data_IF_048076309575
#
_entry.id   IF_048076309575
#
_cell.length_a   1.000
_cell.length_b   1.000
_cell.length_c   1.000
_cell.angle_alpha   90.00
_cell.angle_beta   90.00
_cell.angle_gamma   90.00
#
_symmetry.space_group_name_H-M   'P 1'
#
loop_
_entity.id
_entity.type
_entity.pdbx_description
1 polymer ?
#
# COMPACT_ATOMS: atom_id res chain seq x y z
N UNK A 1 24.81 -47.74 -32.98
CA UNK A 1 23.92 -46.63 -32.85
C UNK A 1 24.55 -45.68 -32.16
N UNK A 2 24.76 -44.72 -32.99
CA UNK A 2 25.15 -43.41 -32.67
C UNK A 2 24.14 -42.01 -31.46
N UNK A 3 23.26 -42.10 -30.86
CA UNK A 3 22.21 -41.14 -30.40
C UNK A 3 22.93 -39.61 -30.52
N UNK A 4 23.19 -38.87 -30.90
CA UNK A 4 23.74 -37.72 -31.27
C UNK A 4 22.88 -36.53 -30.01
N UNK A 5 23.86 -35.79 -29.35
CA UNK A 5 23.15 -34.83 -28.28
C UNK A 5 22.65 -34.05 -28.93
N UNK A 6 21.55 -33.51 -29.32
CA UNK A 6 20.71 -32.28 -29.84
C UNK A 6 19.90 -31.74 -29.01
N UNK A 7 20.03 -32.45 -27.81
CA UNK A 7 18.76 -31.68 -26.39
C UNK A 7 18.92 -31.81 -25.20
N UNK A 8 20.72 -31.18 -24.77
CA UNK A 8 20.78 -30.67 -24.12
C UNK A 8 21.23 -29.67 -23.43
N UNK A 9 21.50 -28.88 -24.63
CA UNK A 9 21.62 -27.27 -24.70
C UNK A 9 20.10 -26.96 -24.99
N UNK A 10 19.23 -27.26 -25.54
CA UNK A 10 17.52 -26.78 -25.42
C UNK A 10 17.25 -26.92 -24.20
N UNK A 11 17.14 -28.18 -24.05
CA UNK A 11 16.52 -28.63 -22.62
C UNK A 11 16.97 -27.90 -21.16
N UNK A 12 18.27 -27.65 -21.18
CA UNK A 12 18.92 -26.84 -19.65
C UNK A 12 18.45 -25.55 -20.24
N UNK A 13 18.35 -24.63 -21.72
CA UNK A 13 17.99 -23.46 -22.07
C UNK A 13 16.18 -23.66 -21.18
N UNK A 14 15.37 -23.84 -21.62
CA UNK A 14 13.95 -24.54 -21.35
C UNK A 14 13.75 -24.68 -19.70
N UNK A 15 14.68 -25.20 -19.17
CA UNK A 15 14.53 -25.93 -17.80
C UNK A 15 15.07 -24.24 -17.07
N UNK A 16 15.63 -23.41 -17.65
CA UNK A 16 16.63 -22.11 -16.97
C UNK A 16 15.47 -21.20 -17.36
N UNK A 17 14.51 -21.02 -18.13
CA UNK A 17 13.16 -20.47 -18.88
C UNK A 17 11.84 -21.19 -17.77
N UNK A 18 12.40 -22.11 -17.60
CA UNK A 18 10.90 -22.64 -16.90
C UNK A 18 10.57 -22.41 -15.31
N UNK A 19 12.08 -22.18 -15.16
CA UNK A 19 12.70 -21.77 -13.46
C UNK A 19 12.13 -20.64 -13.06
N UNK A 20 12.30 -19.62 -14.01
CA UNK A 20 11.53 -18.08 -13.66
C UNK A 20 10.84 -17.89 -14.09
N UNK A 21 9.51 -18.83 -14.38
CA UNK A 21 8.08 -18.75 -14.83
C UNK A 21 7.54 -18.62 -13.70
N UNK A 22 6.03 -18.39 -13.67
CA UNK A 22 4.60 -18.95 -12.82
C UNK A 22 4.20 -20.09 -13.26
N UNK A 23 4.37 -20.87 -12.20
CA UNK A 23 3.78 -22.18 -12.51
C UNK A 23 2.38 -22.71 -13.52
N UNK A 24 1.63 -21.23 -13.22
CA UNK A 24 0.07 -21.14 -14.30
C UNK A 24 0.82 -21.23 -15.89
N UNK A 25 1.88 -20.02 -16.36
CA UNK A 25 1.95 -20.06 -17.53
C UNK A 25 2.97 -20.81 -18.17
N UNK A 26 3.88 -21.58 -17.15
CA UNK A 26 4.98 -22.56 -17.55
C UNK A 26 5.22 -23.47 -18.46
N UNK A 27 3.70 -24.31 -18.72
CA UNK A 27 3.69 -25.44 -19.85
C UNK A 27 3.37 -24.67 -21.35
N UNK A 28 2.42 -23.30 -21.05
CA UNK A 28 2.14 -23.22 -22.87
C UNK A 28 3.86 -22.50 -22.86
N UNK A 29 4.16 -21.61 -22.33
CA UNK A 29 5.43 -20.98 -22.73
C UNK A 29 6.45 -21.95 -23.06
N UNK A 30 6.79 -22.56 -22.65
CA UNK A 30 8.27 -23.94 -22.67
C UNK A 30 7.64 -24.77 -23.72
N UNK A 31 6.18 -24.93 -24.12
CA UNK A 31 5.81 -25.54 -25.47
C UNK A 31 6.21 -24.96 -26.67
N UNK A 32 5.45 -23.83 -26.53
CA UNK A 32 5.89 -23.06 -27.70
C UNK A 32 6.94 -22.46 -27.73
N UNK A 33 8.04 -22.14 -26.55
CA UNK A 33 9.58 -22.40 -27.26
C UNK A 33 10.40 -23.31 -27.24
N UNK A 34 9.69 -24.64 -27.12
CA UNK A 34 9.89 -25.95 -27.89
C UNK A 34 9.61 -25.97 -29.57
N UNK A 35 8.59 -25.60 -29.84
CA UNK A 35 8.44 -25.31 -31.01
C UNK A 35 9.32 -24.49 -31.74
N UNK A 36 9.25 -23.36 -31.26
CA UNK A 36 10.39 -22.38 -32.09
C UNK A 36 11.55 -22.47 -32.09
N UNK A 37 12.20 -23.19 -31.08
CA UNK A 37 13.66 -23.90 -31.04
C UNK A 37 13.58 -25.02 -32.31
N UNK A 38 12.74 -25.86 -32.77
CA UNK A 38 12.69 -26.46 -33.64
C UNK A 38 12.65 -26.56 -34.94
N UNK A 39 11.73 -25.49 -35.26
CA UNK A 39 11.33 -24.61 -36.65
C UNK A 39 12.75 -24.04 -37.08
N UNK A 40 12.87 -23.43 -35.97
CA UNK A 40 14.55 -22.41 -36.15
C UNK A 40 15.40 -23.59 -36.47
N UNK A 41 15.94 -24.83 -35.89
CA UNK A 41 16.87 -25.89 -36.02
C UNK A 41 16.49 -26.36 -37.39
N UNK A 42 15.41 -26.81 -37.72
CA UNK A 42 14.85 -27.36 -39.05
C UNK A 42 15.08 -26.23 -40.13
N UNK A 43 15.21 -24.73 -40.26
CA UNK A 43 15.31 -24.07 -41.16
C UNK A 43 16.48 -23.82 -41.60
N UNK A 44 17.57 -23.56 -40.72
CA UNK A 44 19.24 -24.23 -40.23
C UNK A 44 19.13 -25.30 -41.14
N UNK A 45 18.96 -26.30 -41.20
CA UNK A 45 19.41 -27.88 -41.11
C UNK A 45 18.77 -27.87 -42.93
N UNK A 46 17.47 -27.31 -42.95
CA UNK A 46 17.52 -26.89 -44.99
C UNK A 46 18.54 -26.10 -45.38
N UNK A 47 19.08 -25.53 -44.78
CA UNK A 47 20.46 -24.38 -45.19
C UNK A 47 21.49 -25.24 -45.34
N UNK A 48 21.67 -26.14 -45.12
CA UNK A 48 22.93 -26.87 -45.17
C UNK A 48 23.63 -26.92 -43.37
N UNK A 49 23.04 -26.20 -42.65
CA UNK A 49 23.98 -26.19 -40.90
C UNK A 49 23.81 -26.99 -40.66
N UNK A 50 25.70 -27.34 -39.74
CA UNK A 50 25.10 -28.78 -38.97
C UNK A 50 24.36 -28.73 -38.06
N UNK A 51 23.86 -30.01 -37.25
CA UNK A 51 23.12 -29.92 -36.16
C UNK A 51 23.33 -29.03 -35.10
N UNK A 52 24.84 -29.06 -34.35
CA UNK A 52 24.56 -28.58 -33.76
C UNK A 52 25.26 -27.40 -33.40
N UNK A 53 25.42 -26.98 -34.57
CA UNK A 53 25.37 -25.30 -34.91
C UNK A 53 24.36 -24.67 -35.16
N UNK A 54 23.63 -25.34 -35.75
CA UNK A 54 22.16 -25.09 -35.34
C UNK A 54 21.56 -24.50 -34.44
N UNK A 55 21.67 -25.42 -33.38
CA UNK A 55 21.18 -25.74 -31.76
C UNK A 55 21.87 -24.08 -31.42
N UNK A 56 22.89 -24.18 -31.21
CA UNK A 56 23.29 -22.99 -30.95
C UNK A 56 22.79 -21.47 -31.46
N UNK A 57 22.59 -21.60 -32.20
CA UNK A 57 22.24 -20.35 -33.43
C UNK A 57 20.90 -19.70 -33.09
N UNK A 58 20.07 -20.95 -33.19
CA UNK A 58 18.81 -20.87 -32.84
C UNK A 58 18.38 -20.18 -31.15
N UNK A 59 19.08 -20.91 -30.54
CA UNK A 59 19.63 -20.37 -29.18
C UNK A 59 19.75 -19.21 -28.82
N UNK A 60 21.09 -18.23 -29.35
CA UNK A 60 21.60 -17.12 -29.53
C UNK A 60 20.30 -16.15 -30.49
N UNK A 61 19.67 -16.47 -31.03
CA UNK A 61 18.61 -15.64 -31.87
C UNK A 61 17.38 -15.30 -30.65
N UNK A 62 17.08 -16.58 -29.95
CA UNK A 62 16.51 -16.22 -28.91
C UNK A 62 16.67 -15.24 -28.09
N UNK A 63 18.13 -15.44 -27.32
CA UNK A 63 18.78 -14.82 -26.78
C UNK A 63 19.04 -15.24 -25.49
N UNK A 64 18.96 -14.20 -24.27
CA UNK A 64 19.44 -14.83 -22.74
C UNK A 64 17.62 -15.14 -22.03
N UNK A 65 17.59 -16.33 -22.08
CA UNK A 65 16.36 -17.58 -21.03
C UNK A 65 15.75 -16.28 -19.52
N UNK A 66 17.31 -15.14 -19.12
CA UNK A 66 16.66 -14.84 -18.17
C UNK A 66 15.52 -13.46 -19.04
N UNK A 67 16.30 -12.69 -19.47
CA UNK A 67 15.45 -11.74 -20.11
C UNK A 67 13.95 -12.18 -20.71
N UNK A 68 14.15 -13.20 -21.73
CA UNK A 68 13.36 -13.87 -22.72
C UNK A 68 11.66 -14.47 -21.43
N UNK A 69 12.54 -14.96 -20.30
CA UNK A 69 11.32 -15.18 -19.08
C UNK A 69 10.61 -14.20 -18.31
N UNK A 70 11.43 -12.61 -18.75
CA UNK A 70 10.92 -11.67 -17.93
C UNK A 70 9.63 -11.08 -19.20
N UNK A 71 9.72 -11.26 -20.35
CA UNK A 71 8.68 -10.79 -21.22
C UNK A 71 7.16 -11.46 -21.36
N UNK A 72 7.89 -12.65 -20.60
CA UNK A 72 6.44 -13.69 -20.12
C UNK A 72 5.98 -13.91 -19.42
N UNK A 73 6.44 -13.23 -17.90
CA UNK A 73 6.13 -13.34 -16.69
C UNK A 73 5.13 -12.42 -16.16
N UNK A 74 3.85 -13.34 -16.24
CA UNK A 74 2.70 -12.03 -15.42
C UNK A 74 3.07 -11.19 -14.37
N UNK A 75 3.79 -10.30 -13.80
CA UNK A 75 3.66 -9.75 -12.77
C UNK A 75 4.58 -8.83 -12.84
N UNK A 76 4.44 -7.72 -11.82
CA UNK A 76 5.46 -7.12 -11.48
C UNK A 76 6.26 -7.08 -10.14
N UNK A 77 7.71 -7.20 -10.30
CA UNK A 77 8.76 -7.37 -9.24
C UNK A 77 9.03 -6.73 -8.48
N UNK A 78 8.12 -5.34 -8.43
CA UNK A 78 8.66 -4.15 -7.61
C UNK A 78 7.64 -4.10 -6.61
N UNK A 79 7.70 -3.63 -5.31
CA UNK A 79 6.76 -3.18 -4.39
C UNK A 79 5.83 -2.19 -4.49
N UNK A 80 6.32 -1.30 -5.31
CA UNK A 80 6.27 0.14 -5.26
C UNK A 80 6.77 -0.11 -7.14
N UNK A 81 4.78 0.19 -7.91
CA UNK A 81 5.76 0.51 -9.28
C UNK A 81 6.06 1.58 -10.11
N UNK A 82 6.45 1.56 -11.42
CA UNK A 82 6.80 2.95 -11.87
C UNK A 82 5.65 4.16 -12.08
N UNK A 83 4.34 4.05 -12.09
CA UNK A 83 3.12 3.97 -12.00
C UNK A 83 2.71 4.82 -11.06
N UNK A 84 3.36 4.58 -9.61
CA UNK A 84 2.44 5.27 -8.69
C UNK A 84 3.88 5.91 -7.57
N UNK A 85 5.52 5.82 -8.52
CA UNK A 85 6.27 5.67 -7.70
C UNK A 85 6.42 7.23 -7.48
N UNK A 86 5.77 8.11 -7.98
CA UNK A 86 5.58 9.62 -7.89
C UNK A 86 4.93 10.05 -6.95
N UNK A 87 3.31 9.58 -6.47
CA UNK A 87 2.73 9.75 -5.22
C UNK A 87 3.38 8.87 -4.25
N UNK A 88 4.08 7.96 -4.38
CA UNK A 88 4.72 7.46 -3.02
C UNK A 88 5.63 8.48 -2.29
N UNK A 89 6.66 9.25 -3.52
CA UNK A 89 7.82 10.17 -2.85
C UNK A 89 6.97 11.64 -2.53
N UNK A 90 5.78 11.94 -2.91
CA UNK A 90 4.96 12.74 -2.65
C UNK A 90 4.86 12.44 -1.04
N UNK A 91 3.79 11.71 -1.11
CA UNK A 91 3.46 11.12 0.14
C UNK A 91 4.23 10.86 1.58
N UNK A 92 5.79 10.74 1.11
CA UNK A 92 6.95 10.05 1.88
C UNK A 92 7.80 11.59 2.15
N UNK A 93 7.35 12.36 1.25
CA UNK A 93 7.97 14.06 1.81
C UNK A 93 7.08 14.56 3.02
N UNK A 94 5.77 14.68 2.57
CA UNK A 94 5.00 14.93 3.70
C UNK A 94 4.69 13.82 4.93
N UNK A 95 5.10 12.88 4.56
CA UNK A 95 4.67 11.90 6.23
C UNK A 95 5.70 11.94 7.00
N UNK A 96 6.99 11.65 6.69
CA UNK A 96 8.14 11.63 7.58
C UNK A 96 7.91 12.69 8.26
N UNK A 97 8.36 13.91 7.48
CA UNK A 97 9.09 15.17 8.19
C UNK A 97 7.45 15.25 9.61
N UNK A 98 6.50 15.21 9.18
CA UNK A 98 5.44 15.47 10.28
C UNK A 98 4.96 14.05 11.37
N UNK A 99 5.67 13.31 11.13
CA UNK A 99 5.31 11.82 12.30
C UNK A 99 6.70 12.54 12.93
N UNK A 100 7.88 12.42 12.31
CA UNK A 100 9.31 13.16 12.70
C UNK A 100 9.23 14.25 13.41
N UNK A 101 8.18 15.28 13.02
CA UNK A 101 8.24 17.01 13.79
C UNK A 101 6.97 16.41 14.98
N UNK A 102 6.22 15.59 15.12
CA UNK A 102 5.06 15.46 16.18
C UNK A 102 5.72 14.02 17.20
N UNK A 103 6.16 13.33 17.09
CA UNK A 103 7.17 12.75 17.67
C UNK A 103 8.47 13.57 18.61
N UNK A 104 9.25 13.88 17.87
CA UNK A 104 9.90 14.75 18.53
C UNK A 104 9.95 15.92 19.25
N UNK A 105 8.60 16.52 18.77
CA UNK A 105 8.00 17.82 19.44
C UNK A 105 7.79 17.12 20.77
N UNK A 106 6.90 15.85 20.48
CA UNK A 106 6.25 15.84 21.86
C UNK A 106 7.14 15.07 23.03
N UNK A 107 8.30 14.54 22.83
CA UNK A 107 9.38 14.19 23.35
C UNK A 107 9.96 15.41 24.08
N UNK A 108 10.53 16.26 23.25
CA UNK A 108 11.17 17.99 23.35
C UNK A 108 10.51 18.48 24.67
N UNK A 109 8.79 18.19 24.46
CA UNK A 109 7.68 19.13 25.35
C UNK A 109 7.60 18.36 26.91
N UNK A 110 7.65 16.83 26.57
CA UNK A 110 7.87 16.30 27.52
C UNK A 110 9.13 16.72 28.84
N UNK A 111 10.58 16.73 28.29
CA UNK A 111 11.70 17.18 28.37
C UNK A 111 11.75 18.59 29.02
N UNK A 112 10.90 19.21 28.27
CA UNK A 112 10.82 20.84 28.64
C UNK A 112 9.98 21.15 30.37
N UNK A 113 8.85 20.38 30.12
CA UNK A 113 7.99 20.39 31.12
C UNK A 113 8.75 19.78 32.64
N UNK A 114 9.47 18.67 32.34
CA UNK A 114 10.31 17.54 33.46
C UNK A 114 11.16 18.57 34.45
N UNK A 115 11.91 19.34 32.99
CA UNK A 115 12.84 19.60 34.26
C UNK A 115 13.59 21.38 34.53
N UNK A 116 12.29 21.73 34.81
CA UNK A 116 12.68 23.24 35.03
C UNK A 116 12.94 23.36 37.00
N UNK A 117 14.45 23.23 36.93
CA UNK A 117 14.77 23.35 38.28
C UNK A 117 16.92 22.55 38.40
N UNK A 118 17.42 22.07 36.89
CA UNK A 118 18.77 21.96 36.71
C UNK A 118 19.93 23.16 37.12
N UNK A 119 20.83 22.65 37.81
CA UNK A 119 21.59 23.59 37.40
C UNK A 119 22.91 23.48 36.35
N UNK A 120 22.95 22.57 35.57
CA UNK A 120 24.05 22.34 34.25
C UNK A 120 22.79 22.32 33.09
N UNK A 121 22.80 24.07 32.70
CA UNK A 121 21.66 24.18 31.54
C UNK A 121 22.29 22.87 30.01
N UNK A 122 23.77 23.12 29.91
CA UNK A 122 24.61 22.11 28.48
C UNK A 122 23.89 20.72 28.62
N UNK A 123 24.11 19.82 30.06
CA UNK A 123 23.57 18.58 29.99
C UNK A 123 22.69 18.77 29.50
N UNK A 124 21.62 19.44 30.27
CA UNK A 124 19.96 19.11 30.15
C UNK A 124 20.11 19.35 28.54
N UNK A 125 20.12 20.32 27.81
CA UNK A 125 19.70 20.53 26.44
C UNK A 125 20.53 19.47 25.62
N UNK A 126 21.36 18.82 26.02
CA UNK A 126 22.15 17.66 25.25
C UNK A 126 20.89 16.43 25.72
N UNK A 127 20.56 16.21 26.34
CA UNK A 127 19.68 15.36 26.64
C UNK A 127 17.88 15.07 26.04
N UNK A 128 18.07 16.50 26.09
CA UNK A 128 16.56 16.81 25.85
C UNK A 128 16.19 16.75 24.01
N UNK A 129 17.67 16.98 23.45
CA UNK A 129 17.70 16.98 22.24
C UNK A 129 17.75 15.75 21.20
N UNK A 130 18.78 14.68 22.32
CA UNK A 130 19.32 13.40 22.30
C UNK A 130 17.92 12.34 22.30
N UNK A 131 16.90 12.86 22.99
CA UNK A 131 15.60 12.03 23.27
C UNK A 131 14.79 12.44 22.24
N UNK A 132 14.49 13.79 22.00
CA UNK A 132 13.63 14.25 20.62
C UNK A 132 14.26 14.14 19.03
N UNK A 133 15.71 13.64 19.10
CA UNK A 133 15.90 13.57 17.73
C UNK A 133 15.41 11.66 18.00
N UNK A 134 15.71 10.67 19.20
CA UNK A 134 15.75 9.59 18.57
C UNK A 134 13.74 9.41 19.02
N UNK A 135 13.26 9.85 19.18
CA UNK A 135 11.88 10.42 18.94
C UNK A 135 11.82 10.59 17.32
N UNK A 136 12.29 11.89 16.78
CA UNK A 136 11.80 12.04 15.66
C UNK A 136 12.27 10.96 14.38
N UNK A 137 13.46 10.12 14.88
CA UNK A 137 13.75 8.99 14.05
C UNK A 137 12.84 8.00 13.94
N UNK A 138 12.32 7.50 15.19
CA UNK A 138 11.10 6.57 14.95
C UNK A 138 9.84 7.53 14.57
N UNK A 139 9.60 8.30 14.86
CA UNK A 139 8.27 9.25 13.70
C UNK A 139 8.65 8.81 12.20
N UNK A 140 9.87 9.19 11.97
CA UNK A 140 10.20 9.10 10.63
C UNK A 140 9.92 7.75 10.02
N UNK A 141 10.79 6.75 10.52
CA UNK A 141 10.68 5.54 10.31
C UNK A 141 9.68 4.92 10.29
N UNK A 142 8.53 5.26 11.22
CA UNK A 142 7.27 4.58 11.05
C UNK A 142 6.13 5.24 10.10
N UNK A 143 6.66 6.75 9.46
CA UNK A 143 5.99 7.61 8.15
C UNK A 143 6.21 6.66 7.08
N UNK A 144 8.12 6.12 6.86
CA UNK A 144 8.14 5.60 5.80
C UNK A 144 7.96 4.02 5.91
N UNK A 145 7.73 3.57 6.87
CA UNK A 145 6.87 1.92 6.73
C UNK A 145 6.05 2.19 6.56
N UNK A 146 4.76 3.10 7.07
CA UNK A 146 3.33 3.35 6.49
C UNK A 146 3.15 3.45 5.16
N UNK A 147 3.85 4.42 4.98
CA UNK A 147 3.89 4.83 3.19
C UNK A 147 4.50 3.60 2.08
N UNK A 148 5.36 3.05 2.43
CA UNK A 148 5.63 1.60 2.11
C UNK A 148 4.62 0.48 1.92
N UNK A 149 3.82 0.61 3.51
CA UNK A 149 2.78 -0.60 3.63
C UNK A 149 1.50 -0.28 2.39
N UNK A 150 1.45 1.02 3.04
CA UNK A 150 0.39 1.60 1.79
C UNK A 150 0.13 1.49 0.07
N UNK A 151 1.58 1.81 -0.29
CA UNK A 151 1.78 1.99 -1.90
C UNK A 151 2.18 0.13 -2.27
N UNK A 152 2.34 -0.28 -1.30
CA UNK A 152 2.67 -2.15 -1.59
C UNK A 152 1.04 -2.78 -1.93
N UNK A 153 -0.01 -1.99 -1.32
CA UNK A 153 -1.17 -3.30 -1.10
C UNK A 153 -1.58 -2.55 -2.41
N UNK A 154 -1.69 -0.99 -2.46
CA UNK A 154 -1.92 -0.69 -4.06
C UNK A 154 -1.72 -1.60 -4.81
N UNK A 155 -0.22 -1.33 -5.06
CA UNK A 155 0.07 -2.16 -6.07
C UNK A 155 -0.05 -3.53 -6.91
N UNK A 156 -0.55 -4.45 -5.26
CA UNK A 156 -0.59 -5.45 -5.27
C UNK A 156 -2.12 -5.79 -5.73
N UNK A 157 -3.29 -5.11 -5.04
CA UNK A 157 -4.33 -5.18 -5.83
C UNK A 157 -4.88 -4.84 -6.97
N UNK A 158 -4.04 -3.79 -7.84
CA UNK A 158 -4.07 -3.19 -9.34
C UNK A 158 -3.62 -4.51 -9.87
N UNK A 159 -2.37 -5.11 -9.88
CA UNK A 159 -1.53 -6.16 -10.18
C UNK A 159 -2.68 -7.00 -10.52
N UNK A 160 -3.50 -7.94 -9.57
CA UNK A 160 -4.05 -8.76 -9.17
C UNK A 160 -5.62 -8.86 -10.01
N UNK A 161 -6.27 -6.94 -10.05
CA UNK A 161 -7.17 -7.12 -11.17
C UNK A 161 -6.45 -7.08 -12.87
N UNK A 162 -5.17 -6.47 -13.32
CA UNK A 162 -4.87 -6.92 -14.42
C UNK A 162 -4.52 -8.40 -14.92
N UNK A 163 -4.24 -8.93 -14.04
CA UNK A 163 -4.39 -10.14 -14.04
C UNK A 163 -5.71 -11.50 -14.43
N UNK A 164 -6.47 -11.05 -13.68
CA UNK A 164 -7.68 -10.79 -13.64
C UNK A 164 -8.75 -10.46 -14.67
N UNK A 165 -8.29 -9.43 -15.42
CA UNK A 165 -9.18 -9.24 -16.63
C UNK A 165 -8.37 -10.24 -17.67
N UNK A 166 -7.16 -9.99 -17.82
CA UNK A 166 -6.59 -10.78 -18.84
C UNK A 166 -6.98 -12.38 -18.93
N UNK A 167 -7.15 -12.81 -17.57
CA UNK A 167 -8.04 -14.14 -17.60
C UNK A 167 -9.13 -14.16 -17.48
N UNK A 168 -9.92 -13.19 -17.88
CA UNK A 168 -11.57 -13.27 -18.38
C UNK A 168 -11.48 -13.12 -19.93
N UNK A 169 -10.67 -12.11 -20.61
CA UNK A 169 -10.38 -11.71 -21.93
C UNK A 169 -10.11 -13.43 -22.68
N UNK A 170 -9.81 -14.13 -21.94
CA UNK A 170 -9.13 -15.77 -22.62
C UNK A 170 -10.59 -16.27 -22.30
N UNK A 171 -11.66 -15.90 -21.92
CA UNK A 171 -12.96 -16.77 -21.71
C UNK A 171 -13.38 -17.23 -23.44
N UNK A 172 -14.05 -18.59 -23.52
CA UNK A 172 -13.88 -18.49 -25.15
C UNK A 172 -14.85 -17.50 -26.25
N UNK A 173 -14.32 -17.20 -27.21
CA UNK A 173 -14.78 -16.18 -28.00
C UNK A 173 -15.95 -16.81 -29.09
N UNK A 174 -16.79 -18.08 -28.33
CA UNK A 174 -17.54 -18.99 -29.28
C UNK A 174 -18.72 -17.85 -30.32
N UNK A 175 -18.60 -16.23 -29.67
CA UNK A 175 -20.03 -15.99 -30.12
C UNK A 175 -19.75 -14.50 -30.96
N UNK A 176 -18.63 -14.64 -31.83
CA UNK A 176 -18.14 -13.53 -32.57
C UNK A 176 -18.17 -13.69 -33.98
N UNK A 177 -18.40 -14.01 -34.93
CA UNK A 177 -18.51 -14.88 -35.96
C UNK A 177 -18.22 -13.59 -36.53
N UNK A 178 -17.60 -14.34 -37.97
CA UNK A 178 -16.91 -13.84 -39.39
C UNK A 178 -16.37 -12.30 -39.21
N UNK A 179 -15.26 -12.16 -39.51
CA UNK A 179 -14.08 -12.12 -40.28
C UNK A 179 -12.75 -11.23 -40.00
N UNK A 180 -11.80 -12.18 -40.14
CA UNK A 180 -10.24 -11.73 -40.39
C UNK A 180 -9.51 -12.72 -41.18
N UNK A 181 -9.74 -12.81 -42.02
CA UNK A 181 -8.31 -13.26 -43.08
C UNK A 181 -6.99 -12.34 -43.18
N UNK A 182 -5.75 -13.11 -42.49
CA UNK A 182 -4.90 -12.49 -43.69
C UNK A 182 -3.95 -11.49 -43.70
N UNK A 183 -3.61 -10.85 -42.99
CA UNK A 183 -2.21 -9.99 -42.90
C UNK A 183 -1.43 -10.40 -41.54
N UNK A 184 -0.20 -10.93 -42.07
CA UNK A 184 0.94 -10.39 -41.07
C UNK A 184 0.56 -8.76 -41.03
N UNK A 185 0.70 -8.40 -40.22
CA UNK A 185 0.42 -7.11 -39.30
C UNK A 185 1.67 -6.88 -38.48
N UNK A 186 3.02 -6.19 -39.66
CA UNK A 186 3.84 -5.93 -38.64
C UNK A 186 3.61 -4.57 -37.54
N UNK A 187 4.31 -4.60 -36.38
CA UNK A 187 3.40 -3.95 -35.29
C UNK A 187 3.46 -2.86 -35.44
N UNK A 188 2.37 -2.06 -35.83
CA UNK A 188 1.80 -0.94 -36.28
C UNK A 188 2.86 0.61 -35.68
N UNK A 189 3.33 1.21 -36.32
CA UNK A 189 4.39 2.17 -35.48
C UNK A 189 3.44 3.55 -34.87
N UNK A 190 3.89 3.58 -33.71
CA UNK A 190 2.73 4.34 -32.96
C UNK A 190 2.28 5.73 -33.81
N UNK A 191 1.37 5.86 -33.78
CA UNK A 191 0.98 7.35 -34.11
C UNK A 191 -0.54 8.04 -33.28
N UNK A 192 -0.29 9.11 -33.56
CA UNK A 192 -0.84 10.14 -32.92
C UNK A 192 -2.50 9.77 -32.41
N UNK A 193 -3.24 9.39 -33.57
CA UNK A 193 -4.49 8.44 -33.40
C UNK A 193 -4.82 7.29 -32.31
N UNK A 194 -3.73 7.07 -32.17
CA UNK A 194 -3.19 5.89 -31.13
C UNK A 194 -3.77 6.57 -29.43
N UNK A 195 -3.55 7.77 -29.16
CA UNK A 195 -3.67 8.54 -28.29
C UNK A 195 -5.02 8.14 -27.45
N UNK A 196 -4.63 7.31 -26.41
CA UNK A 196 -5.86 7.08 -25.38
C UNK A 196 -6.48 8.00 -25.42
N UNK A 197 -7.90 8.76 -24.96
CA UNK A 197 -8.44 9.84 -24.75
C UNK A 197 -8.10 10.34 -23.29
N UNK A 198 -7.93 11.47 -23.28
CA UNK A 198 -7.48 11.77 -21.55
C UNK A 198 -8.45 11.40 -20.67
N UNK A 199 -7.41 10.93 -19.63
CA UNK A 199 -8.08 10.36 -18.54
C UNK A 199 -9.20 11.18 -17.58
N UNK A 200 -10.34 10.44 -17.16
CA UNK A 200 -11.26 11.75 -16.83
C UNK A 200 -10.26 12.16 -15.28
N UNK A 201 -10.19 13.41 -15.27
CA UNK A 201 -9.72 14.05 -13.61
C UNK A 201 -9.53 13.03 -12.60
N UNK A 202 -8.87 12.72 -12.10
CA UNK A 202 -8.98 11.83 -10.85
C UNK A 202 -9.62 12.49 -9.97
N UNK A 203 -10.81 12.16 -9.64
CA UNK A 203 -12.06 12.80 -8.77
C UNK A 203 -11.06 12.81 -6.97
N UNK A 204 -10.71 12.18 -6.87
CA UNK A 204 -9.29 12.41 -6.04
C UNK A 204 -8.09 12.95 -5.74
N UNK A 205 -7.89 14.32 -5.31
CA UNK A 205 -6.38 15.00 -5.60
C UNK A 205 -5.39 13.61 -4.47
N UNK A 206 -4.39 14.10 -5.25
CA UNK A 206 -3.00 13.44 -4.41
C UNK A 206 -2.86 13.84 -2.68
N UNK A 207 -3.44 15.42 -2.66
CA UNK A 207 -3.66 16.02 -1.23
C UNK A 207 -4.91 15.47 -0.60
N UNK A 208 -5.89 14.65 -0.95
CA UNK A 208 -6.81 13.89 -0.19
C UNK A 208 -6.31 12.80 0.49
N UNK A 209 -5.50 12.00 -0.63
CA UNK A 209 -5.07 10.74 -0.11
C UNK A 209 -3.55 10.65 1.14
N UNK A 210 -2.53 11.59 0.73
CA UNK A 210 -1.92 12.36 1.33
C UNK A 210 -2.92 12.43 2.81
N UNK A 211 -3.68 13.29 2.89
CA UNK A 211 -4.40 13.78 4.63
C UNK A 211 -5.43 12.48 5.25
N UNK A 212 -5.76 11.48 4.46
CA UNK A 212 -6.44 10.45 4.90
C UNK A 212 -5.05 9.26 5.31
N UNK A 213 -3.82 9.50 4.65
CA UNK A 213 -3.21 8.47 4.84
C UNK A 213 -2.30 9.26 6.13
N UNK A 214 -2.07 10.26 6.49
CA UNK A 214 -1.59 11.13 7.61
C UNK A 214 -2.88 10.75 8.63
N UNK A 215 -3.91 10.66 8.86
CA UNK A 215 -4.23 10.87 10.10
C UNK A 215 -4.93 9.57 10.27
N UNK A 216 -4.50 8.73 9.62
CA UNK A 216 -4.87 7.33 9.68
C UNK A 216 -3.04 6.35 10.37
N UNK A 217 -2.10 6.86 9.58
CA UNK A 217 -0.49 6.48 10.19
C UNK A 217 -0.61 7.29 11.41
N UNK A 218 -1.04 8.81 11.87
CA UNK A 218 -0.93 9.30 13.15
C UNK A 218 -1.85 8.23 14.26
N UNK A 219 -3.36 7.98 13.87
CA UNK A 219 -3.85 6.83 14.17
C UNK A 219 -3.50 5.65 15.02
N UNK A 220 -2.63 4.73 13.96
CA UNK A 220 -1.80 3.80 14.25
C UNK A 220 -0.87 4.16 15.16
N UNK A 221 -0.01 5.53 14.95
CA UNK A 221 0.90 5.63 15.80
C UNK A 221 0.42 6.14 17.30
N UNK A 222 -0.54 6.80 17.63
CA UNK A 222 -1.29 7.07 18.79
C UNK A 222 -0.91 6.27 19.97
N UNK A 223 -1.61 4.89 19.77
CA UNK A 223 -0.91 4.09 21.11
C UNK A 223 0.26 3.73 21.58
N UNK A 224 1.27 3.81 20.31
CA UNK A 224 2.83 4.31 20.66
C UNK A 224 3.51 5.72 21.53
N UNK A 225 2.86 6.05 20.79
CA UNK A 225 3.22 8.00 20.99
C UNK A 225 2.37 8.15 22.51
N UNK A 226 1.49 8.21 22.72
CA UNK A 226 0.48 8.14 24.57
C UNK A 226 1.22 6.76 24.89
N UNK A 227 1.79 6.23 24.82
CA UNK A 227 2.45 4.86 25.91
C UNK A 227 4.15 5.49 26.12
N UNK A 228 4.51 6.60 25.62
CA UNK A 228 5.60 7.06 26.24
C UNK A 228 5.87 7.83 27.35
N UNK A 229 6.56 7.75 28.36
CA UNK A 229 6.52 8.49 29.52
C UNK A 229 7.01 9.98 28.95
N UNK A 230 5.83 10.85 29.40
CA UNK A 230 5.73 12.19 29.27
C UNK A 230 7.20 12.70 29.88
N UNK A 231 7.45 12.10 31.32
CA UNK A 231 8.54 13.11 32.40
C UNK A 231 9.55 12.13 32.76
N UNK A 232 10.78 12.28 32.28
CA UNK A 232 12.21 11.90 32.77
C UNK A 232 12.48 11.22 33.72
N UNK A 233 11.85 12.39 34.85
CA UNK A 233 12.27 12.99 36.24
C UNK A 233 11.17 13.42 37.17
N UNK A 234 11.56 13.12 37.99
CA UNK A 234 10.60 13.69 39.05
C UNK A 234 9.57 12.55 39.53
N UNK A 235 8.58 12.82 40.55
CA UNK A 235 7.39 11.78 41.14
C UNK A 235 6.68 11.13 40.11
N UNK A 236 6.80 11.43 38.69
CA UNK A 236 5.81 10.69 37.70
C UNK A 236 7.32 10.37 36.55
N UNK A 237 8.43 10.37 36.81
CA UNK A 237 9.47 9.86 35.77
C UNK A 237 9.30 8.22 35.58
N UNK A 238 9.35 8.33 33.94
CA UNK A 238 8.82 7.03 33.22
C UNK A 238 7.61 6.66 33.57
N UNK A 239 6.56 7.15 34.16
CA UNK A 239 4.99 6.96 33.82
C UNK A 239 4.44 7.31 32.51
N UNK A 240 3.87 6.42 31.94
CA UNK A 240 3.51 6.21 30.11
C UNK A 240 2.20 7.57 30.23
N UNK A 241 1.59 8.23 29.50
CA UNK A 241 0.50 9.13 29.69
C UNK A 241 -1.17 8.13 29.35
N UNK A 242 -0.83 7.09 28.93
CA UNK A 242 -1.74 6.11 28.31
C UNK A 242 -1.39 5.01 29.86
N UNK A 243 -2.74 4.40 30.47
CA UNK A 243 -2.60 3.61 31.66
C UNK A 243 -1.83 1.98 31.02
N UNK A 244 -0.78 1.90 31.56
CA UNK A 244 -0.37 0.18 31.07
C UNK A 244 -1.39 -0.58 31.13
N UNK A 245 -2.69 -0.34 32.32
CA UNK A 245 -3.43 -1.68 31.64
C UNK A 245 -4.53 -1.34 30.28
N UNK A 246 -4.28 -0.74 29.23
CA UNK A 246 -4.91 -0.37 28.24
C UNK A 246 -4.45 -1.60 27.13
N UNK A 247 -3.27 -1.60 27.29
CA UNK A 247 -2.60 -2.52 26.29
C UNK A 247 -3.31 -3.75 26.12
N UNK A 248 -4.15 -4.27 26.73
CA UNK A 248 -4.76 -5.50 26.85
C UNK A 248 -5.70 -5.48 27.29
N UNK A 249 -7.03 -5.71 26.76
CA UNK A 249 -7.16 -6.16 25.51
C UNK A 249 -7.42 -4.86 24.40
N UNK A 250 -7.18 -3.50 24.88
CA UNK A 250 -8.14 -2.52 24.07
C UNK A 250 -7.16 -2.09 22.77
N UNK A 251 -5.73 -1.57 23.29
CA UNK A 251 -5.11 -1.24 22.05
C UNK A 251 -4.99 -2.50 20.77
N UNK A 252 -5.09 -3.91 21.18
CA UNK A 252 -4.98 -4.50 20.03
C UNK A 252 -6.44 -4.52 18.96
N UNK A 253 -7.33 -4.41 20.06
CA UNK A 253 -8.92 -4.47 19.26
C UNK A 253 -8.65 -2.81 18.21
N UNK A 254 -8.42 -2.16 18.60
CA UNK A 254 -8.00 -0.92 18.26
C UNK A 254 -7.45 -0.79 17.13
N UNK A 255 -6.03 -1.04 17.29
CA UNK A 255 -5.47 -1.40 15.86
C UNK A 255 -6.02 -2.37 15.12
N UNK A 256 -6.67 -3.32 15.33
CA UNK A 256 -7.56 -4.35 14.58
C UNK A 256 -8.53 -3.23 13.72
N UNK A 257 -9.10 -2.28 14.33
CA UNK A 257 -10.27 -1.59 13.85
C UNK A 257 -9.15 -0.33 13.10
N UNK A 258 -8.37 0.25 12.95
CA UNK A 258 -7.41 0.76 12.22
C UNK A 258 -7.32 -0.38 11.37
N UNK A 259 -7.00 -1.11 11.28
CA UNK A 259 -6.41 -2.06 10.36
C UNK A 259 -7.65 -1.79 9.53
N UNK A 260 -8.83 -2.33 9.43
CA UNK A 260 -10.12 -2.58 9.37
C UNK A 260 -10.30 -1.12 7.99
N UNK A 261 -9.95 0.28 8.95
CA UNK A 261 -10.04 1.38 8.47
C UNK A 261 -9.26 1.63 7.02
N UNK A 262 -8.43 0.79 7.19
CA UNK A 262 -7.21 0.88 5.92
C UNK A 262 -7.14 0.21 4.83
N UNK A 263 -7.51 -1.03 5.42
CA UNK A 263 -8.22 -1.88 4.13
C UNK A 263 -9.40 -1.46 3.26
N UNK A 264 -10.77 -0.63 3.77
CA UNK A 264 -11.10 0.05 3.64
C UNK A 264 -11.13 1.09 2.78
N UNK A 265 -10.58 2.30 3.04
CA UNK A 265 -10.31 3.09 2.63
C UNK A 265 -9.59 2.55 1.04
N UNK A 266 -8.61 1.85 1.38
CA UNK A 266 -7.77 0.88 -0.10
C UNK A 266 -9.17 0.31 -0.76
N UNK A 267 -10.07 0.45 -0.27
CA UNK A 267 -11.50 -1.19 -0.63
C UNK A 267 -11.89 0.52 -2.11
N UNK A 268 -12.15 1.43 -1.06
CA UNK A 268 -13.49 2.79 -1.63
C UNK A 268 -11.98 3.12 -3.07
N UNK A 269 -10.90 3.62 -2.87
CA UNK A 269 -10.08 4.27 -3.72
C UNK A 269 -10.33 2.65 -4.70
N UNK A 270 -10.24 1.92 -4.82
CA UNK A 270 -10.18 0.73 -5.53
C UNK A 270 -11.43 1.05 -6.30
N UNK A 271 -12.32 0.32 -6.11
CA UNK A 271 -14.07 0.63 -6.41
C UNK A 271 -14.28 1.66 -7.22
N UNK A 272 -13.69 3.38 -6.90
CA UNK A 272 -13.63 4.71 -7.51
C UNK A 272 -15.26 4.57 -8.03
N UNK A 273 -16.40 4.33 -7.69
CA UNK A 273 -17.79 4.50 -7.98
C UNK A 273 -18.51 4.49 -5.82
N UNK A 274 -19.14 5.79 -5.55
CA UNK A 274 -19.72 5.55 -4.28
C UNK A 274 -20.90 4.97 -4.71
N UNK A 275 -21.24 3.89 -3.70
CA UNK A 275 -22.62 3.42 -3.67
C UNK A 275 -22.97 3.53 -2.08
N UNK A 276 -24.32 3.47 -2.00
CA UNK A 276 -24.69 3.47 -0.44
C UNK A 276 -24.38 2.42 0.28
N UNK A 277 -24.05 1.43 -0.18
CA UNK A 277 -23.57 0.73 0.75
C UNK A 277 -21.82 0.12 1.08
N UNK A 278 -20.79 1.05 0.46
CA UNK A 278 -20.26 1.76 0.53
C UNK A 278 -20.14 2.52 1.52
N UNK A 279 -21.03 3.67 1.44
CA UNK A 279 -21.48 4.63 2.89
C UNK A 279 -21.63 4.16 4.28
N UNK A 280 -22.45 3.05 4.47
CA UNK A 280 -23.14 2.38 5.43
C UNK A 280 -22.10 1.24 5.90
N UNK A 281 -21.25 0.68 5.40
CA UNK A 281 -19.69 0.32 5.54
C UNK A 281 -18.68 1.04 6.45
N UNK A 282 -18.33 1.88 5.62
CA UNK A 282 -17.51 2.97 6.36
C UNK A 282 -18.30 3.57 7.78
N UNK A 283 -19.65 3.68 7.82
CA UNK A 283 -20.46 4.24 8.52
C UNK A 283 -20.37 3.28 9.96
N UNK A 284 -20.20 1.93 9.42
CA UNK A 284 -20.27 0.78 10.91
C UNK A 284 -18.94 1.03 11.31
N UNK A 285 -18.06 0.91 10.20
CA UNK A 285 -16.37 0.97 10.95
C UNK A 285 -16.11 2.63 11.91
N UNK A 286 -16.75 3.82 11.70
CA UNK A 286 -16.53 4.78 12.37
C UNK A 286 -17.22 4.77 13.59
N UNK A 287 -18.74 3.91 13.51
CA UNK A 287 -19.16 4.39 15.05
C UNK A 287 -18.82 2.81 15.92
N UNK A 288 -17.85 1.56 15.25
CA UNK A 288 -17.52 1.11 15.85
C UNK A 288 -16.23 1.59 16.58
N UNK A 289 -15.46 1.83 15.69
CA UNK A 289 -14.17 2.80 16.30
C UNK A 289 -14.62 4.04 17.59
N UNK A 290 -15.84 4.40 17.33
CA UNK A 290 -16.91 5.57 18.22
C UNK A 290 -17.20 4.95 19.56
N UNK A 291 -17.73 3.74 18.97
CA UNK A 291 -18.07 2.76 20.23
C UNK A 291 -16.88 2.57 21.04
N UNK A 292 -15.44 1.64 20.69
CA UNK A 292 -14.82 1.51 21.06
C UNK A 292 -14.01 2.17 21.97
N UNK A 293 -13.65 3.56 21.58
CA UNK A 293 -12.91 4.64 22.28
C UNK A 293 -14.05 5.50 23.49
N UNK A 294 -15.63 5.60 23.09
CA UNK A 294 -16.24 6.11 23.92
C UNK A 294 -16.69 4.71 25.45
N UNK A 295 -16.24 3.43 24.66
CA UNK A 295 -15.82 2.56 26.06
C UNK A 295 -14.56 2.39 26.62
N UNK A 296 -13.61 2.96 26.31
CA UNK A 296 -12.43 2.74 26.95
C UNK A 296 -12.32 3.99 27.72
N UNK A 297 -12.82 5.31 27.10
CA UNK A 297 -13.14 6.70 27.81
C UNK A 297 -14.43 6.55 29.21
N UNK A 298 -15.18 5.61 29.62
CA UNK A 298 -15.99 5.34 30.24
C UNK A 298 -15.43 4.42 31.34
N UNK A 299 -15.47 2.99 30.90
CA UNK A 299 -14.83 1.74 32.05
C UNK A 299 -13.72 2.08 32.09
N UNK A 300 -12.69 2.86 31.49
CA UNK A 300 -11.20 2.46 31.81
C UNK A 300 -10.32 3.88 32.20
N UNK A 301 -9.57 3.95 33.17
CA UNK A 301 -8.62 5.03 33.35
C UNK A 301 -7.90 5.18 32.16
N UNK A 302 -7.80 6.07 31.09
CA UNK A 302 -7.25 5.91 29.94
C UNK A 302 -6.06 6.87 30.29
N UNK A 303 -6.04 7.50 30.97
CA UNK A 303 -4.67 8.31 31.71
C UNK A 303 -4.37 7.48 32.68
N UNK A 304 -3.47 7.34 32.97
CA UNK A 304 -2.29 6.78 33.99
C UNK A 304 -3.27 7.29 35.42
N UNK A 305 -3.19 6.56 36.15
CA UNK A 305 -4.00 6.57 37.71
C UNK A 305 -2.93 8.57 38.40
N UNK A 306 -1.86 8.19 38.43
CA UNK A 306 -0.67 8.64 38.84
C UNK A 306 -0.63 10.17 38.12
N UNK A 307 -1.07 10.31 37.10
CA UNK A 307 -0.99 11.85 36.77
C UNK A 307 -2.30 11.81 37.04
N UNK A 308 -3.79 11.28 37.18
CA UNK A 308 -4.86 11.90 37.50
C UNK A 308 -4.72 12.31 39.10
N UNK A 309 -4.40 11.25 39.90
CA UNK A 309 -4.13 11.75 41.52
C UNK A 309 -3.19 12.82 41.46
N UNK A 310 -2.54 13.55 40.40
CA UNK A 310 -1.89 14.68 40.31
C UNK A 310 -2.29 16.06 39.92
N UNK A 311 -3.80 16.11 39.65
CA UNK A 311 -4.31 16.76 39.20
C UNK A 311 -3.89 17.23 37.92
N UNK A 312 -3.02 16.71 36.97
CA UNK A 312 -3.08 16.91 35.72
C UNK A 312 -4.33 16.75 34.57
N UNK A 313 -5.28 15.69 35.03
CA UNK A 313 -6.56 15.70 34.16
C UNK A 313 -7.70 15.56 35.17
N UNK A 314 -8.47 16.69 35.04
CA UNK A 314 -9.13 16.81 35.69
C UNK A 314 -10.87 15.87 35.71
N UNK A 315 -11.36 15.80 36.27
CA UNK A 315 -12.57 14.92 36.29
C UNK A 315 -13.49 14.88 34.95
N UNK A 316 -13.53 16.24 34.22
CA UNK A 316 -13.93 16.09 32.47
C UNK A 316 -13.09 15.92 31.64
N UNK A 317 -12.33 14.88 32.13
CA UNK A 317 -11.47 14.55 30.75
C UNK A 317 -12.27 13.61 29.82
N UNK A 318 -12.68 13.00 30.68
CA UNK A 318 -13.60 11.26 30.04
C UNK A 318 -14.83 12.46 29.32
N UNK A 319 -15.44 12.99 29.67
CA UNK A 319 -16.77 13.94 29.59
C UNK A 319 -16.35 14.36 28.03
N UNK A 320 -15.38 15.45 28.26
CA UNK A 320 -14.43 16.11 27.14
C UNK A 320 -14.57 15.80 26.12
N UNK A 321 -13.48 14.34 25.78
CA UNK A 321 -13.39 13.00 25.10
C UNK A 321 -14.40 12.60 24.82
N UNK A 322 -14.99 11.80 25.16
CA UNK A 322 -16.21 11.45 24.67
C UNK A 322 -16.87 12.57 23.90
N UNK A 323 -17.44 13.78 23.94
CA UNK A 323 -17.64 14.67 23.19
C UNK A 323 -16.99 14.44 21.78
N UNK A 324 -15.66 14.92 21.98
CA UNK A 324 -14.73 15.01 21.21
C UNK A 324 -14.77 13.81 19.86
N UNK A 325 -15.06 12.58 20.34
CA UNK A 325 -14.99 11.33 19.48
C UNK A 325 -16.36 11.55 18.91
N UNK A 326 -17.55 11.67 19.47
CA UNK A 326 -19.19 11.81 19.16
C UNK A 326 -18.87 13.22 17.74
N UNK A 327 -18.50 13.80 18.05
CA UNK A 327 -18.42 15.46 17.47
C UNK A 327 -17.73 14.76 16.24
N UNK A 328 -16.24 14.43 16.26
CA UNK A 328 -15.76 13.68 15.12
C UNK A 328 -15.94 12.59 14.45
N UNK A 329 -16.96 11.14 14.69
CA UNK A 329 -17.41 10.93 14.44
C UNK A 329 -19.16 11.17 13.63
N UNK A 330 -19.43 12.31 13.95
CA UNK A 330 -20.70 12.68 13.49
C UNK A 330 -20.45 13.68 12.13
N UNK A 331 -19.26 14.11 12.69
CA UNK A 331 -18.89 15.57 11.28
C UNK A 331 -18.61 14.35 9.90
N UNK A 332 -17.49 13.16 10.43
CA UNK A 332 -17.36 12.68 9.15
C UNK A 332 -18.55 11.61 8.46
N UNK A 333 -19.71 11.13 9.50
CA UNK A 333 -20.21 10.68 8.85
C UNK A 333 -21.59 11.56 7.92
N UNK A 334 -21.29 12.92 8.35
CA UNK A 334 -22.03 14.22 7.45
C UNK A 334 -20.76 13.96 6.16
N UNK A 335 -20.02 14.22 6.28
CA UNK A 335 -19.00 14.36 5.44
C UNK A 335 -18.86 13.04 4.00
N UNK A 336 -18.96 12.00 4.66
CA UNK A 336 -18.79 11.40 3.80
C UNK A 336 -20.00 10.73 3.32
N UNK A 337 -21.41 11.13 3.95
CA UNK A 337 -22.62 11.74 3.13
C UNK A 337 -22.98 12.30 2.34
N UNK A 338 -22.79 12.99 2.23
CA UNK A 338 -22.61 14.34 1.42
C UNK A 338 -21.70 14.16 0.07
N UNK A 339 -19.92 13.60 0.59
CA UNK A 339 -19.82 13.12 -0.91
C UNK A 339 -20.59 11.99 -1.43
N UNK A 340 -21.06 11.31 -0.99
CA UNK A 340 -22.00 10.53 -1.89
C UNK A 340 -22.84 10.60 -2.27
N UNK A 341 -23.76 11.28 -1.81
CA UNK A 341 -24.83 12.36 -2.57
C UNK A 341 -24.36 13.17 -3.58
N UNK A 342 -23.41 13.81 -3.39
CA UNK A 342 -23.17 14.44 -4.78
C UNK A 342 -22.46 13.51 -5.89
N UNK A 343 -22.02 12.66 -5.99
CA UNK A 343 -21.16 11.54 -6.85
C UNK A 343 -22.81 10.44 -7.49
N UNK A 344 -23.73 10.61 -6.91
CA UNK A 344 -24.67 9.99 -7.15
C UNK A 344 -25.48 11.20 -7.55
N UNK A 345 -25.71 11.99 -7.08
CA UNK A 345 -26.26 13.45 -8.22
C UNK A 345 -25.87 13.44 -9.86
N UNK A 346 -24.37 13.99 -9.46
CA UNK A 346 -23.61 14.21 -11.21
C UNK A 346 -24.07 12.54 -12.19
N UNK A 347 -23.83 11.51 -11.74
CA UNK A 347 -24.44 10.01 -12.43
C UNK A 347 -25.46 10.31 -12.95
N UNK A 348 -26.76 10.62 -12.35
CA UNK A 348 -28.27 10.82 -12.89
C UNK A 348 -28.35 11.95 -14.05
N UNK A 349 -27.39 13.52 -13.88
CA UNK A 349 -27.50 14.36 -14.96
C UNK A 349 -26.72 13.61 -16.09
N UNK A 350 -25.56 12.63 -16.21
CA UNK A 350 -24.77 12.18 -17.09
C UNK A 350 -25.47 11.46 -18.17
N UNK A 351 -26.24 10.42 -17.22
CA UNK A 351 -27.11 9.54 -18.31
C UNK A 351 -28.63 9.60 -18.87
N UNK A 352 -29.07 10.74 -18.85
CA UNK A 352 -30.33 12.08 -19.71
C UNK A 352 -29.75 13.01 -20.71
N UNK A 353 -28.81 13.23 -21.02
CA UNK A 353 -28.14 13.91 -22.16
C UNK A 353 -28.14 13.32 -23.32
#
# INVERSE_FOLDING_TARGET
>A
MTETPTGTLTETWLEEVARRLPARVRGDVVDGLRTAVADRIHDAAARGVPAPEAERRALEELGDPARLAEDHAPGPRHLIGPAHYHEFLELLRVLVPVLAGVFGGLSLLGTLFAEAGRQDPVAYAALALASALGAALQGALMGAGAAVVVFAVVERVESARTAGRAAGADAPAEAAGSRRSGAEEEPARWTVEQLPPPRPPRDVTVGELVWSSLGLALAFAAPFLLSRPLFAHGPLAGEPLLAPGLWWPWVPLYLGLVAVSWGWELLRFLRRRWSWGLWAVNAAVDLAMAALLVTVLRTESVVNPVLRERGWVGEGFAAAGVVLVVVITVWDLVATFLACRHSLARRRGAGGG
#
